data_IF_442374211383
#
_entry.id   IF_442374211383
#
_cell.length_a   1.000
_cell.length_b   1.000
_cell.length_c   1.000
_cell.angle_alpha   90.00
_cell.angle_beta   90.00
_cell.angle_gamma   90.00
#
_symmetry.space_group_name_H-M   'P 1'
#
loop_
_entity.id
_entity.type
_entity.pdbx_description
1 polymer ?
#
# COMPACT_ATOMS: atom_id res chain seq x y z
N UNK A 1 -3.30 22.44 -2.51
CA UNK A 1 -3.63 22.19 -3.79
C UNK A 1 -2.98 20.92 -4.23
N UNK A 2 -1.15 20.62 -3.94
CA UNK A 2 -0.75 19.19 -4.52
C UNK A 2 -0.79 17.95 -3.81
N UNK A 3 -1.27 18.90 -2.72
CA UNK A 3 -1.18 17.92 -1.42
C UNK A 3 -2.30 17.01 -1.13
N UNK A 4 -3.85 18.02 -1.77
CA UNK A 4 -4.86 17.60 -2.01
C UNK A 4 -5.52 16.79 -3.28
N UNK A 5 -4.61 16.62 -4.31
CA UNK A 5 -4.63 15.51 -4.78
C UNK A 5 -4.04 14.45 -4.56
N UNK A 6 -3.09 14.45 -3.86
CA UNK A 6 -2.11 13.19 -3.23
C UNK A 6 -3.08 12.24 -2.20
N UNK A 7 -3.90 13.08 -1.17
CA UNK A 7 -4.46 12.44 -0.52
C UNK A 7 -5.83 11.93 -1.24
N UNK A 8 -6.14 12.32 -1.89
CA UNK A 8 -7.76 11.91 -2.89
C UNK A 8 -6.81 11.14 -3.81
N UNK A 9 -6.00 10.55 -4.17
CA UNK A 9 -5.45 9.51 -5.26
C UNK A 9 -5.08 7.83 -4.29
N UNK A 10 -5.01 8.58 -2.84
CA UNK A 10 -4.76 7.51 -1.85
C UNK A 10 -6.12 7.19 -1.53
N UNK A 11 -6.77 8.06 -0.88
CA UNK A 11 -8.40 7.57 -0.90
C UNK A 11 -8.89 6.29 -1.55
N UNK A 12 -8.77 6.71 -3.47
CA UNK A 12 -9.38 5.91 -4.47
C UNK A 12 -8.46 4.28 -4.26
N UNK A 13 -7.00 4.37 -3.93
CA UNK A 13 -5.90 3.10 -3.52
C UNK A 13 -6.67 2.46 -2.50
N UNK A 14 -7.08 3.04 -1.25
CA UNK A 14 -7.53 2.45 0.02
C UNK A 14 -9.10 1.82 -0.49
N UNK A 15 -9.60 2.78 -0.78
CA UNK A 15 -11.15 2.03 -1.75
C UNK A 15 -10.70 0.72 -2.37
N UNK A 16 -9.46 0.44 -3.42
CA UNK A 16 -9.50 -0.21 -4.21
C UNK A 16 -9.57 -1.25 -3.67
N UNK A 17 -8.29 -1.15 -2.67
CA UNK A 17 -7.87 -1.71 -1.39
C UNK A 17 -8.81 -2.36 0.01
N UNK A 18 -10.53 -1.45 -0.36
CA UNK A 18 -11.49 -2.53 0.77
C UNK A 18 -10.77 -1.62 1.88
N UNK A 19 -9.93 -0.67 1.98
CA UNK A 19 -9.40 -0.60 3.46
C UNK A 19 -10.66 0.10 4.25
N UNK A 20 -10.73 -0.16 5.62
CA UNK A 20 -11.69 0.61 6.54
C UNK A 20 -11.39 1.79 7.06
N UNK A 21 -11.81 2.49 7.65
CA UNK A 21 -11.14 4.13 8.26
C UNK A 21 -9.80 3.92 9.03
N UNK A 22 -9.87 2.91 9.98
CA UNK A 22 -8.32 2.79 11.20
C UNK A 22 -7.70 2.77 9.93
N UNK A 23 -7.60 1.37 9.30
CA UNK A 23 -6.31 1.11 8.09
C UNK A 23 -5.92 2.03 7.37
N UNK A 24 -6.60 3.12 6.89
CA UNK A 24 -6.40 3.93 5.88
C UNK A 24 -5.65 5.46 6.75
N UNK A 25 -6.75 5.71 8.21
CA UNK A 25 -5.54 6.66 9.03
C UNK A 25 -4.43 5.78 9.60
N UNK A 26 -4.04 4.42 9.60
CA UNK A 26 -2.72 3.99 10.08
C UNK A 26 -1.63 4.17 8.95
N UNK A 27 -2.32 3.98 7.81
CA UNK A 27 -1.57 3.80 6.30
C UNK A 27 -1.06 4.80 6.04
N UNK A 28 -1.71 6.09 6.35
CA UNK A 28 -1.46 7.44 5.73
C UNK A 28 -0.41 7.59 6.90
N UNK A 29 -0.90 7.36 7.96
CA UNK A 29 0.17 8.38 9.74
C UNK A 29 -1.05 9.72 9.66
N UNK A 30 -0.47 9.26 11.40
CA UNK A 30 -1.29 10.75 11.45
C UNK A 30 0.08 12.09 12.30
N UNK A 31 -0.33 13.33 11.73
CA UNK A 31 -0.94 13.36 10.42
C UNK A 31 -0.45 12.24 9.11
N UNK A 32 -1.13 12.66 8.76
CA UNK A 32 -0.79 12.43 6.82
C UNK A 32 0.66 12.75 6.28
N UNK A 33 1.76 12.06 6.04
CA UNK A 33 2.59 12.22 5.37
C UNK A 33 2.92 11.79 3.79
N UNK A 34 3.21 13.20 2.94
CA UNK A 34 3.33 12.76 1.38
C UNK A 34 4.41 11.46 1.29
N UNK A 35 5.59 11.62 1.88
CA UNK A 35 6.52 10.51 1.83
C UNK A 35 5.43 8.95 1.70
N UNK A 36 4.82 8.58 3.16
CA UNK A 36 4.10 7.13 3.30
C UNK A 36 3.39 7.41 1.99
N UNK A 37 2.85 8.25 1.49
CA UNK A 37 1.79 8.19 0.30
C UNK A 37 2.33 7.86 -0.84
N UNK A 38 3.34 8.36 -1.09
CA UNK A 38 4.20 8.22 -2.46
C UNK A 38 4.60 6.38 -1.84
N UNK A 39 5.21 5.91 -1.17
CA UNK A 39 5.03 4.68 -1.09
C UNK A 39 4.11 3.60 -1.66
N UNK A 40 3.27 4.07 -1.34
CA UNK A 40 2.10 3.44 -1.58
C UNK A 40 1.19 3.57 -2.57
N UNK A 41 1.47 4.51 -3.35
CA UNK A 41 1.62 4.70 -4.78
C UNK A 41 2.52 4.17 -5.73
N UNK A 42 3.95 3.65 -5.10
CA UNK A 42 4.99 3.06 -5.60
C UNK A 42 4.57 1.26 -5.78
N UNK A 43 3.78 0.73 -4.25
CA UNK A 43 3.45 -0.02 -4.09
C UNK A 43 2.17 -0.64 -5.03
N UNK A 44 1.09 0.21 -4.98
CA UNK A 44 -0.42 -0.10 -5.90
C UNK A 44 0.61 -0.02 -7.39
N UNK A 45 1.21 0.37 -7.87
CA UNK A 45 1.55 0.44 -9.11
C UNK A 45 2.18 -0.71 -9.31
N UNK A 46 3.24 -1.18 -8.86
CA UNK A 46 4.12 -2.59 -8.35
C UNK A 46 3.04 -3.63 -8.52
N UNK A 47 1.99 -3.40 -7.52
CA UNK A 47 0.64 -4.72 -7.36
C UNK A 47 0.24 -5.12 -8.99
N UNK A 48 -0.07 -3.49 -9.80
CA UNK A 48 -0.89 -3.48 -10.97
C UNK A 48 0.20 -4.21 -12.07
N UNK A 49 1.48 -3.65 -11.60
CA UNK A 49 2.25 -4.59 -12.42
C UNK A 49 2.61 -6.12 -12.89
N UNK A 50 2.39 -6.34 -11.29
CA UNK A 50 2.76 -8.12 -10.91
C UNK A 50 1.11 -8.87 -11.25
N UNK A 51 0.18 -8.64 -10.85
CA UNK A 51 -1.09 -8.66 -10.84
C UNK A 51 -1.82 -9.09 -12.06
N UNK A 52 -3.11 -9.56 -12.94
CA UNK A 52 -3.34 -9.21 -13.90
C UNK A 52 -4.61 -8.76 -13.57
N UNK A 53 -5.08 -9.10 -12.33
CA UNK A 53 -6.57 -7.99 -11.64
C UNK A 53 -6.21 -7.42 -10.50
N UNK A 54 -6.91 -6.01 -10.96
CA UNK A 54 -6.82 -5.43 -8.89
C UNK A 54 -7.10 -6.23 -8.06
N UNK A 55 -8.52 -6.88 -8.17
CA UNK A 55 -8.93 -7.66 -7.07
C UNK A 55 -7.59 -9.04 -6.54
N UNK A 56 -7.02 -9.20 -7.23
CA UNK A 56 -5.58 -10.03 -7.14
C UNK A 56 -4.58 -9.47 -6.56
N UNK A 57 -4.74 -8.35 -6.72
CA UNK A 57 -3.75 -7.09 -6.19
C UNK A 57 -4.41 -6.81 -4.50
N UNK A 58 -5.77 -6.65 -4.90
CA UNK A 58 -5.94 -5.91 -3.58
C UNK A 58 -5.80 -7.57 -2.20
N UNK A 59 -6.07 -8.72 -2.77
CA UNK A 59 -6.76 -9.64 -2.00
C UNK A 59 -5.09 -9.99 -1.42
N UNK A 60 -3.70 -9.68 -2.09
CA UNK A 60 -2.31 -9.77 -1.75
C UNK A 60 -1.80 -9.10 -0.66
N UNK A 61 -2.49 -8.04 -0.42
CA UNK A 61 -1.79 -7.28 0.95
C UNK A 61 -2.53 -7.71 2.09
N UNK A 62 -3.74 -8.52 2.13
CA UNK A 62 -4.53 -9.07 2.97
C UNK A 62 -4.23 -10.46 3.32
N UNK A 63 -2.99 -11.14 2.73
CA UNK A 63 -2.24 -12.75 2.45
C UNK A 63 -1.36 -12.29 3.79
N UNK A 64 -1.49 -13.01 4.79
CA UNK A 64 -0.10 -13.63 5.20
C UNK A 64 1.19 -13.97 4.34
N UNK A 65 2.60 -12.99 5.11
CA UNK A 65 3.63 -13.33 4.32
C UNK A 65 4.57 -13.23 4.96
N UNK A 66 5.50 -14.68 5.21
CA UNK A 66 6.49 -14.98 5.25
C UNK A 66 8.01 -14.01 5.68
N UNK A 67 7.94 -13.61 4.43
CA UNK A 67 8.71 -12.45 4.75
C UNK A 67 8.48 -11.21 5.48
N UNK A 68 7.27 -10.98 5.58
CA UNK A 68 6.89 -9.81 6.80
C UNK A 68 6.70 -10.61 8.35
N UNK A 69 7.34 -11.68 8.72
CA UNK A 69 7.84 -11.99 9.67
C UNK A 69 6.20 -12.81 10.16
N UNK A 70 5.53 -13.17 9.20
CA UNK A 70 4.14 -13.83 9.15
C UNK A 70 2.93 -12.57 9.47
N UNK A 71 3.58 -11.55 9.32
CA UNK A 71 2.37 -10.62 8.68
C UNK A 71 2.01 -10.61 7.52
N UNK A 72 0.64 -9.72 7.65
CA UNK A 72 0.20 -9.36 5.75
C UNK A 72 1.25 -7.81 5.55
N UNK A 73 0.97 -7.91 3.99
CA UNK A 73 1.91 -6.77 3.68
C UNK A 73 0.95 -5.77 4.13
N UNK A 74 -0.27 -5.25 4.06
CA UNK A 74 -1.16 -4.33 5.07
C UNK A 74 -0.02 -3.89 5.98
N UNK A 75 -0.26 -4.82 7.23
CA UNK A 75 0.50 -4.37 8.49
C UNK A 75 2.07 -4.12 8.83
N UNK A 76 2.69 -4.60 7.13
CA UNK A 76 3.96 -4.25 7.23
C UNK A 76 4.11 -2.72 6.74
N UNK A 77 2.94 -2.31 5.89
CA UNK A 77 3.05 -1.21 5.06
C UNK A 77 2.51 -0.07 6.41
N UNK A 78 1.77 -0.68 7.02
CA UNK A 78 1.21 0.56 8.36
C UNK A 78 2.63 0.66 9.30
N UNK A 79 3.70 -0.72 9.78
CA UNK A 79 4.27 -0.41 9.82
C UNK A 79 5.45 0.63 9.44
N UNK A 80 5.51 0.07 8.25
CA UNK A 80 7.51 0.95 7.47
C UNK A 80 6.88 0.29 5.65
N UNK A 81 6.30 1.41 5.49
CA UNK A 81 5.74 0.95 3.77
C UNK A 81 7.31 0.65 2.97
N UNK A 82 8.45 1.53 2.96
CA UNK A 82 9.28 1.49 2.42
C UNK A 82 9.75 -0.23 1.98
N UNK A 83 9.77 -0.68 3.35
CA UNK A 83 10.24 -2.07 3.42
C UNK A 83 9.16 -3.34 2.57
N UNK A 84 8.24 -2.64 2.09
CA UNK A 84 6.93 -3.38 1.17
C UNK A 84 7.77 -3.04 -0.12
N UNK A 85 7.70 -1.92 -0.26
CA UNK A 85 7.83 -1.39 -1.66
C UNK A 85 9.38 -1.91 -2.18
N UNK A 86 10.49 -1.88 -1.20
CA UNK A 86 11.48 -2.31 -1.55
C UNK A 86 11.62 -3.95 -2.11
N UNK A 87 10.56 -4.92 -1.50
CA UNK A 87 10.34 -5.92 -1.89
C UNK A 87 9.51 -6.48 -2.68
N UNK A 88 8.63 -5.47 -3.59
CA UNK A 88 7.98 -5.60 -5.07
C UNK A 88 9.11 -5.24 -6.09
N UNK A 89 9.87 -4.25 -5.81
CA UNK A 89 10.83 -3.60 -6.46
C UNK A 89 11.75 -4.77 -6.55
N UNK A 90 12.01 -5.47 -6.23
CA UNK A 90 13.07 -6.36 -6.18
C UNK A 90 12.32 -7.90 -6.90
N UNK A 91 11.12 -7.88 -7.10
CA UNK A 91 10.33 -8.81 -7.61
C UNK A 91 9.82 -8.58 -9.30
N UNK A 92 10.46 -7.59 -9.29
CA UNK A 92 9.84 -6.67 -10.64
C UNK A 92 11.39 -6.66 -11.65
N UNK A 93 12.68 -7.12 -11.49
CA UNK A 93 13.88 -6.90 -11.74
C UNK A 93 13.66 -8.39 -12.81
#
# INVERSE_FOLDING_TARGET
MKEDIALKVFDRICEAWTLDEEEREKLAGSPPSLERISYVFGIYKALRTIFPTERQAADWIRKKNWVFDGKTALEAMIDEPAVVRRYLDAQLL
#
